data_IF_282458665052
#
_entry.id   IF_282458665052
#
_cell.length_a   1.000
_cell.length_b   1.000
_cell.length_c   1.000
_cell.angle_alpha   90.00
_cell.angle_beta   90.00
_cell.angle_gamma   90.00
#
_symmetry.space_group_name_H-M   'P 1'
#
loop_
_entity.id
_entity.type
_entity.pdbx_description
1 polymer ?
#
# COMPACT_ATOMS: atom_id res chain seq x y z
N UNK A 1 -61.97 5.19 -105.55
CA UNK A 1 -63.22 4.10 -104.83
C UNK A 1 -62.74 3.36 -103.99
N UNK A 2 -63.68 3.13 -102.78
CA UNK A 2 -63.16 2.95 -101.67
C UNK A 2 -63.18 1.42 -101.58
N UNK A 3 -62.90 0.93 -100.32
CA UNK A 3 -63.22 -0.08 -99.48
C UNK A 3 -61.55 -1.55 -99.84
N UNK A 4 -61.09 -1.74 -98.48
CA UNK A 4 -61.39 -1.57 -96.85
C UNK A 4 -60.57 -2.16 -96.45
N UNK A 5 -59.81 -1.97 -95.67
CA UNK A 5 -59.12 -2.17 -93.99
C UNK A 5 -59.40 -3.33 -93.60
N UNK A 6 -58.62 -4.63 -93.18
CA UNK A 6 -58.36 -5.27 -92.06
C UNK A 6 -57.49 -5.66 -91.34
N UNK A 7 -56.83 -5.57 -90.39
CA UNK A 7 -55.55 -5.72 -89.33
C UNK A 7 -56.36 -7.25 -88.77
N UNK A 8 -54.60 -7.94 -88.73
CA UNK A 8 -54.09 -8.62 -87.11
C UNK A 8 -53.21 -9.48 -87.73
N UNK A 9 -51.85 -8.56 -87.12
CA UNK A 9 -51.33 -9.31 -85.40
C UNK A 9 -50.85 -10.06 -85.83
N UNK A 10 -49.33 -10.31 -85.54
CA UNK A 10 -48.56 -11.60 -84.50
C UNK A 10 -46.97 -10.75 -84.68
N UNK A 11 -46.45 -10.75 -83.12
CA UNK A 11 -45.82 -10.04 -82.60
C UNK A 11 -44.82 -11.15 -82.69
N UNK A 12 -43.38 -10.96 -83.21
CA UNK A 12 -42.34 -11.88 -83.02
C UNK A 12 -40.87 -11.19 -82.27
N UNK A 13 -41.39 -11.35 -81.19
CA UNK A 13 -40.58 -10.36 -80.25
C UNK A 13 -38.95 -10.81 -79.83
N UNK A 14 -38.00 -10.12 -80.05
CA UNK A 14 -36.60 -10.10 -80.43
C UNK A 14 -36.58 -10.19 -79.19
N UNK A 15 -35.58 -11.28 -78.83
CA UNK A 15 -35.25 -11.97 -77.02
C UNK A 15 -34.08 -10.86 -76.76
N UNK A 16 -34.04 -10.02 -75.74
CA UNK A 16 -33.01 -9.15 -75.11
C UNK A 16 -32.16 -10.87 -74.75
N UNK A 17 -30.97 -10.62 -74.31
CA UNK A 17 -30.04 -11.75 -73.98
C UNK A 17 -30.62 -10.80 -72.15
N UNK A 18 -31.03 -12.39 -71.75
CA UNK A 18 -31.14 -12.07 -70.41
C UNK A 18 -29.93 -13.15 -70.14
N UNK A 19 -29.05 -12.04 -69.23
CA UNK A 19 -27.87 -12.10 -68.63
C UNK A 19 -28.11 -13.00 -67.75
N UNK A 20 -28.03 -14.42 -67.60
CA UNK A 20 -28.49 -15.33 -66.63
C UNK A 20 -27.29 -14.75 -65.82
N UNK A 21 -27.35 -13.92 -64.77
CA UNK A 21 -26.70 -13.70 -63.53
C UNK A 21 -26.65 -15.58 -63.35
N UNK A 22 -24.94 -16.66 -63.05
CA UNK A 22 -25.34 -17.60 -62.61
C UNK A 22 -25.04 -17.15 -61.20
N UNK A 23 -25.88 -17.31 -60.23
CA UNK A 23 -25.36 -17.41 -58.91
C UNK A 23 -24.25 -18.61 -58.65
N UNK A 24 -23.22 -18.36 -58.94
CA UNK A 24 -22.17 -19.34 -58.44
C UNK A 24 -22.57 -19.62 -57.56
N UNK A 25 -23.20 -21.18 -57.07
CA UNK A 25 -23.13 -21.42 -55.95
C UNK A 25 -21.87 -21.51 -55.21
N UNK A 26 -21.31 -21.06 -54.26
CA UNK A 26 -19.97 -20.98 -53.56
C UNK A 26 -19.94 -22.25 -53.61
N UNK A 27 -18.81 -22.61 -54.12
CA UNK A 27 -18.19 -24.13 -54.09
C UNK A 27 -17.76 -24.59 -52.47
N UNK A 28 -18.16 -25.69 -52.01
CA UNK A 28 -18.11 -26.06 -50.62
C UNK A 28 -16.53 -25.71 -50.15
N UNK A 29 -15.45 -25.35 -50.49
CA UNK A 29 -14.49 -25.22 -50.47
C UNK A 29 -14.64 -23.50 -50.22
N UNK A 30 -15.15 -23.11 -50.96
CA UNK A 30 -15.13 -21.42 -50.66
C UNK A 30 -15.70 -21.14 -49.45
N UNK A 31 -16.70 -22.02 -48.78
CA UNK A 31 -17.37 -21.62 -47.30
C UNK A 31 -16.85 -22.28 -46.71
N UNK A 32 -16.25 -23.51 -46.69
CA UNK A 32 -14.81 -24.41 -46.09
C UNK A 32 -13.80 -22.86 -45.70
N UNK A 33 -13.53 -22.73 -46.84
CA UNK A 33 -12.48 -21.35 -46.37
C UNK A 33 -12.81 -20.20 -45.81
N UNK A 34 -13.85 -19.45 -45.91
CA UNK A 34 -14.35 -18.57 -45.18
C UNK A 34 -14.70 -18.99 -43.88
N UNK A 35 -15.44 -20.35 -43.35
CA UNK A 35 -16.08 -20.39 -42.05
C UNK A 35 -14.41 -21.10 -41.14
N UNK A 36 -13.99 -21.28 -41.71
CA UNK A 36 -12.29 -21.30 -41.17
C UNK A 36 -11.60 -20.05 -40.89
N UNK A 37 -11.64 -19.20 -41.56
CA UNK A 37 -11.40 -18.23 -41.66
C UNK A 37 -11.90 -16.84 -40.54
N UNK A 38 -12.76 -17.31 -40.57
CA UNK A 38 -13.69 -16.79 -39.52
C UNK A 38 -13.98 -17.14 -38.29
N UNK A 39 -13.80 -18.45 -38.14
CA UNK A 39 -13.26 -19.62 -36.91
C UNK A 39 -11.79 -19.16 -36.57
N UNK A 40 -10.77 -18.68 -37.23
CA UNK A 40 -9.22 -18.29 -36.97
C UNK A 40 -9.04 -16.33 -36.46
N UNK A 41 -10.08 -16.32 -37.12
CA UNK A 41 -10.36 -14.19 -36.97
C UNK A 41 -11.33 -14.57 -35.20
N UNK A 42 -12.15 -15.48 -35.05
CA UNK A 42 -12.67 -15.42 -33.52
C UNK A 42 -12.23 -16.02 -32.64
N UNK A 43 -10.78 -17.09 -33.17
CA UNK A 43 -10.13 -17.42 -32.33
C UNK A 43 -9.06 -16.73 -31.48
N UNK A 44 -8.35 -15.58 -32.70
CA UNK A 44 -7.18 -14.48 -32.51
C UNK A 44 -8.40 -13.80 -31.79
N UNK A 45 -9.50 -12.97 -32.04
CA UNK A 45 -9.84 -11.99 -31.37
C UNK A 45 -10.24 -12.46 -29.67
N UNK A 46 -10.67 -13.71 -29.45
CA UNK A 46 -10.58 -14.14 -28.07
C UNK A 46 -9.44 -14.54 -27.31
N UNK A 47 -8.36 -15.16 -28.54
CA UNK A 47 -6.88 -14.68 -27.03
C UNK A 47 -6.46 -13.49 -27.38
N UNK A 48 -6.82 -12.39 -28.48
CA UNK A 48 -6.44 -11.24 -27.55
C UNK A 48 -7.27 -10.82 -26.40
N UNK A 49 -8.72 -10.62 -26.25
CA UNK A 49 -9.50 -10.61 -25.02
C UNK A 49 -8.52 -11.39 -23.91
N UNK A 50 -8.84 -12.08 -23.75
CA UNK A 50 -8.06 -13.43 -22.99
C UNK A 50 -6.48 -12.62 -22.39
N UNK A 51 -5.60 -12.55 -23.39
CA UNK A 51 -4.44 -11.91 -23.06
C UNK A 51 -4.34 -10.29 -22.54
N UNK A 52 -5.27 -9.67 -22.69
CA UNK A 52 -5.53 -8.40 -22.20
C UNK A 52 -6.29 -8.33 -21.02
N UNK A 53 -7.30 -9.69 -20.46
CA UNK A 53 -7.79 -9.96 -19.21
C UNK A 53 -7.00 -10.56 -18.38
N UNK A 54 -5.96 -11.03 -18.53
CA UNK A 54 -4.86 -11.43 -18.24
C UNK A 54 -3.51 -10.25 -17.76
N UNK A 55 -3.58 -9.99 -18.92
CA UNK A 55 -2.56 -8.07 -18.27
C UNK A 55 -3.04 -7.22 -17.20
N UNK A 56 -4.41 -7.15 -17.12
CA UNK A 56 -5.23 -6.50 -16.59
C UNK A 56 -5.77 -7.10 -14.98
N UNK A 57 -5.55 -8.21 -15.15
CA UNK A 57 -4.69 -8.81 -13.64
C UNK A 57 -3.70 -9.18 -12.85
N UNK A 58 -2.44 -9.45 -14.11
CA UNK A 58 -0.81 -8.54 -13.77
C UNK A 58 -0.94 -7.75 -13.13
N UNK A 59 -1.77 -6.49 -13.31
CA UNK A 59 -1.44 -5.05 -13.47
C UNK A 59 -2.09 -4.57 -12.40
N UNK A 60 -3.11 -5.69 -11.88
CA UNK A 60 -3.79 -5.23 -10.77
C UNK A 60 -3.53 -6.10 -9.56
N UNK A 61 -2.43 -6.86 -9.59
CA UNK A 61 -1.97 -7.98 -8.66
C UNK A 61 -0.42 -6.87 -8.27
N UNK A 62 -0.10 -6.48 -9.27
CA UNK A 62 1.06 -5.66 -9.13
C UNK A 62 0.79 -4.14 -8.76
N UNK A 63 -0.09 -3.44 -8.77
CA UNK A 63 -0.81 -2.36 -8.09
C UNK A 63 -0.94 -3.07 -6.60
N UNK A 64 -1.71 -3.95 -6.29
CA UNK A 64 -1.77 -4.29 -4.92
C UNK A 64 -0.46 -4.84 -4.40
N UNK A 65 0.30 -5.73 -4.80
CA UNK A 65 1.59 -5.29 -4.48
C UNK A 65 2.52 -4.04 -3.93
N UNK A 66 2.65 -2.91 -4.86
CA UNK A 66 2.75 -1.93 -4.78
C UNK A 66 2.35 -0.88 -3.35
N UNK A 67 0.83 -1.24 -3.17
CA UNK A 67 0.47 -0.84 -2.19
C UNK A 67 0.56 -1.40 -1.03
N UNK A 68 0.97 -2.70 -0.84
CA UNK A 68 1.57 -3.31 0.12
C UNK A 68 2.56 -2.98 0.79
N UNK A 69 3.78 -2.97 -0.55
CA UNK A 69 4.92 -2.48 0.02
C UNK A 69 5.11 -0.94 0.06
N UNK A 70 3.84 -0.04 0.37
CA UNK A 70 3.69 0.56 0.69
C UNK A 70 3.73 0.84 2.33
N UNK A 71 2.50 0.15 2.56
CA UNK A 71 2.09 -0.12 4.01
C UNK A 71 3.13 -0.38 4.65
N UNK A 72 3.92 -1.35 4.12
CA UNK A 72 5.12 -1.64 5.42
C UNK A 72 6.16 -1.35 5.32
N UNK A 73 6.11 0.07 4.30
CA UNK A 73 7.36 1.24 4.47
C UNK A 73 6.61 2.03 5.08
N UNK A 74 5.54 2.36 5.29
CA UNK A 74 4.95 3.35 6.52
C UNK A 74 5.10 2.93 7.61
N UNK A 75 4.66 1.37 7.81
CA UNK A 75 4.91 0.63 9.30
C UNK A 75 6.65 0.54 9.43
N UNK A 76 7.40 0.25 8.39
CA UNK A 76 8.69 0.48 9.03
C UNK A 76 9.31 1.99 9.84
N UNK A 77 8.85 3.04 8.85
CA UNK A 77 8.81 4.15 9.40
C UNK A 77 8.51 5.00 10.78
N UNK A 78 7.31 3.94 10.90
CA UNK A 78 6.86 4.54 11.93
C UNK A 78 7.41 3.85 13.30
N UNK A 79 7.70 2.32 13.20
CA UNK A 79 8.44 2.07 14.07
C UNK A 79 9.92 2.31 14.19
N UNK A 80 10.63 2.89 12.95
CA UNK A 80 11.80 3.55 13.97
C UNK A 80 11.70 4.86 14.46
N UNK A 81 10.63 5.72 13.92
CA UNK A 81 10.41 6.83 15.01
C UNK A 81 10.14 6.48 16.21
N UNK A 82 9.09 5.34 16.82
CA UNK A 82 8.68 5.13 17.61
C UNK A 82 10.32 4.42 18.66
N UNK A 83 10.60 3.14 18.08
CA UNK A 83 11.98 3.20 18.64
C UNK A 83 12.98 4.24 19.20
N UNK A 84 13.05 5.21 17.84
CA UNK A 84 13.82 6.42 17.88
C UNK A 84 13.63 6.99 19.93
N UNK A 85 12.54 7.70 19.59
CA UNK A 85 11.58 7.84 20.98
C UNK A 85 11.81 7.36 22.22
N UNK A 86 11.56 6.31 22.36
CA UNK A 86 11.69 5.31 22.97
C UNK A 86 13.10 4.88 23.69
N UNK A 87 14.35 5.28 22.80
CA UNK A 87 16.11 5.06 23.24
C UNK A 87 16.15 6.52 24.04
N UNK A 88 15.86 7.93 22.87
CA UNK A 88 15.92 8.77 23.93
C UNK A 88 15.63 8.87 25.77
N UNK A 89 14.18 8.33 25.63
CA UNK A 89 13.56 8.57 26.68
C UNK A 89 14.29 7.51 27.75
N UNK A 90 15.00 6.37 27.02
CA UNK A 90 15.81 5.53 28.09
C UNK A 90 17.30 6.06 28.28
N UNK A 91 17.74 6.85 27.55
CA UNK A 91 18.88 7.62 27.96
C UNK A 91 18.53 8.74 29.33
N UNK A 92 17.44 9.28 28.55
CA UNK A 92 16.89 10.16 29.71
C UNK A 92 16.79 9.70 31.22
N UNK A 93 16.16 8.69 31.34
CA UNK A 93 15.94 7.52 32.19
C UNK A 93 17.22 7.22 33.16
N UNK A 94 17.70 6.66 32.44
CA UNK A 94 19.51 6.25 32.88
C UNK A 94 20.58 7.24 33.40
N UNK A 95 20.26 8.81 32.78
CA UNK A 95 20.86 9.91 33.22
C UNK A 95 20.11 10.37 34.53
N UNK A 96 18.91 10.62 34.77
CA UNK A 96 18.24 10.64 35.88
C UNK A 96 18.49 9.67 37.20
N UNK A 97 18.65 8.26 36.64
CA UNK A 97 18.92 7.16 37.79
C UNK A 97 20.10 7.43 38.16
N UNK A 98 20.95 7.92 36.88
CA UNK A 98 22.43 8.12 37.66
C UNK A 98 22.78 9.41 38.17
N UNK A 99 22.23 10.66 38.20
CA UNK A 99 22.55 11.85 38.57
C UNK A 99 21.43 11.16 40.51
N UNK A 100 20.59 10.31 40.71
CA UNK A 100 19.78 10.25 41.78
C UNK A 100 20.92 9.50 42.56
N UNK A 101 21.75 8.45 41.96
CA UNK A 101 23.11 7.48 42.46
C UNK A 101 23.91 8.31 42.95
N UNK A 102 24.45 9.22 42.26
CA UNK A 102 25.52 10.23 42.45
C UNK A 102 25.30 11.07 43.65
N UNK A 103 24.24 11.31 43.79
CA UNK A 103 23.48 12.17 44.44
C UNK A 103 23.53 11.63 46.25
N UNK A 104 22.87 10.15 46.20
CA UNK A 104 23.59 9.57 47.37
C UNK A 104 24.52 9.18 47.63
N UNK A 105 25.86 9.33 47.31
CA UNK A 105 26.92 8.78 47.09
C UNK A 105 27.40 9.90 47.92
N UNK A 106 27.31 11.37 47.21
CA UNK A 106 27.38 12.74 48.26
C UNK A 106 26.65 12.93 49.84
N UNK A 107 25.68 12.58 49.68
CA UNK A 107 25.06 12.74 51.12
C UNK A 107 25.82 11.75 51.94
N UNK A 108 26.27 10.70 51.08
CA UNK A 108 26.95 9.67 52.24
C UNK A 108 28.29 10.30 53.05
N UNK A 109 28.92 10.67 51.82
CA UNK A 109 30.40 11.29 51.74
C UNK A 109 30.08 12.96 53.30
N UNK A 110 29.11 13.66 52.80
CA UNK A 110 28.69 14.66 53.80
C UNK A 110 28.47 14.45 55.16
N UNK A 111 27.66 13.10 55.40
CA UNK A 111 27.36 12.65 56.77
C UNK A 111 28.27 11.58 56.92
N UNK A 112 29.44 11.55 56.31
CA UNK A 112 30.45 10.83 57.01
C UNK A 112 31.12 12.01 57.76
N UNK A 113 31.75 13.24 56.74
CA UNK A 113 32.44 14.29 57.12
C UNK A 113 31.35 14.68 58.62
N UNK A 114 30.42 14.75 58.69
CA UNK A 114 29.72 15.10 60.01
C UNK A 114 29.57 14.58 61.05
N UNK A 115 29.79 12.90 61.10
CA UNK A 115 30.03 11.93 61.88
C UNK A 115 31.77 12.35 62.38
N UNK A 116 32.56 12.24 61.56
CA UNK A 116 34.07 12.70 62.12
C UNK A 116 34.45 14.11 62.59
N UNK A 117 33.51 15.25 62.26
CA UNK A 117 33.56 16.70 63.23
C UNK A 117 32.66 16.45 64.06
N UNK A 118 32.05 15.30 64.31
CA UNK A 118 31.23 15.21 65.78
C UNK A 118 30.04 16.18 65.74
N UNK A 119 29.58 16.76 64.57
CA UNK A 119 28.27 17.73 64.09
C UNK A 119 26.85 16.97 63.77
N UNK A 120 26.54 16.01 63.85
CA UNK A 120 25.50 15.26 63.75
C UNK A 120 24.07 15.58 63.83
N UNK A 121 24.31 16.71 65.26
CA UNK A 121 22.81 17.64 65.29
C UNK A 121 22.94 18.45 64.52
N UNK A 122 23.27 18.92 62.90
CA UNK A 122 23.40 19.59 62.28
C UNK A 122 22.48 18.96 60.42
N UNK A 123 22.58 17.82 61.11
CA UNK A 123 21.99 16.93 59.99
C UNK A 123 20.82 17.09 58.75
N UNK A 124 19.72 17.94 60.14
CA UNK A 124 18.36 18.11 59.17
C UNK A 124 18.50 19.31 58.55
N UNK A 125 19.75 20.54 58.91
CA UNK A 125 19.88 21.65 57.86
C UNK A 125 20.08 21.45 56.70
N UNK A 126 21.40 20.89 56.96
CA UNK A 126 22.48 20.45 56.17
C UNK A 126 21.67 19.59 54.90
N UNK A 127 21.37 18.72 55.07
CA UNK A 127 20.10 17.75 53.97
C UNK A 127 19.17 17.68 53.62
N UNK A 128 18.31 19.10 54.18
CA UNK A 128 16.84 19.54 53.48
C UNK A 128 17.26 19.96 51.81
N UNK A 129 18.00 20.38 51.40
CA UNK A 129 18.29 20.97 50.27
C UNK A 129 18.41 19.27 48.66
N UNK A 130 19.31 18.73 49.48
CA UNK A 130 19.51 17.27 49.40
C UNK A 130 18.29 16.32 49.22
N UNK A 131 17.74 16.27 49.94
CA UNK A 131 16.30 15.80 50.06
C UNK A 131 15.31 16.11 48.99
N UNK A 132 15.40 17.64 49.16
CA UNK A 132 14.42 18.05 47.97
C UNK A 132 14.57 17.68 46.75
N UNK A 133 15.83 17.81 46.42
CA UNK A 133 16.45 17.57 45.28
C UNK A 133 16.56 15.98 44.93
N UNK A 134 16.41 15.25 45.58
CA UNK A 134 16.32 13.41 45.33
C UNK A 134 14.75 13.49 45.29
N UNK A 135 13.85 13.87 45.81
CA UNK A 135 12.31 13.98 45.28
C UNK A 135 12.09 14.41 44.14
N UNK A 136 12.67 15.76 43.62
CA UNK A 136 12.17 16.43 42.32
C UNK A 136 12.85 15.15 41.23
N UNK A 137 14.50 14.52 41.32
CA UNK A 137 14.93 13.79 40.83
C UNK A 137 13.99 12.01 40.79
N UNK A 138 13.28 11.68 41.85
CA UNK A 138 12.00 10.54 41.84
C UNK A 138 11.29 10.92 41.28
N UNK A 139 10.76 12.47 41.37
CA UNK A 139 9.02 12.24 40.25
C UNK A 139 9.39 12.50 38.87
N UNK A 140 10.76 12.79 38.33
CA UNK A 140 11.03 13.20 37.30
C UNK A 140 11.69 11.68 36.77
N UNK A 141 12.04 10.64 37.19
CA UNK A 141 12.16 9.00 37.25
C UNK A 141 10.89 8.73 36.99
N UNK A 142 9.36 9.17 37.71
CA UNK A 142 8.50 8.01 37.58
C UNK A 142 7.99 8.70 36.49
N UNK A 143 7.89 10.19 36.15
CA UNK A 143 6.70 10.73 35.04
C UNK A 143 7.90 9.80 33.73
N UNK A 144 9.19 9.97 33.56
CA UNK A 144 9.91 9.55 32.53
C UNK A 144 9.75 7.75 32.50
N UNK A 145 9.46 7.38 33.48
CA UNK A 145 9.10 5.65 33.61
C UNK A 145 7.53 5.31 33.26
N UNK A 146 6.65 6.11 33.48
CA UNK A 146 5.30 6.16 32.44
C UNK A 146 5.31 6.79 31.18
N UNK A 147 6.27 7.44 30.59
CA UNK A 147 6.51 8.19 29.32
C UNK A 147 6.85 6.83 28.43
N UNK A 148 7.53 5.88 28.75
CA UNK A 148 8.52 4.80 28.44
C UNK A 148 7.99 3.76 28.25
N UNK A 149 7.00 3.61 29.23
CA UNK A 149 5.96 2.64 29.49
C UNK A 149 4.44 2.99 28.54
N UNK A 150 4.32 4.23 27.78
CA UNK A 150 3.50 4.43 26.81
C UNK A 150 4.04 4.24 25.04
N UNK A 151 5.38 3.92 25.04
CA UNK A 151 5.84 3.86 23.88
C UNK A 151 5.86 2.49 23.70
N UNK A 152 6.00 1.74 24.97
CA UNK A 152 6.46 0.39 24.54
C UNK A 152 5.06 -0.24 23.79
N UNK A 153 5.71 -1.12 22.69
CA UNK A 153 4.85 -1.61 21.44
C UNK A 153 4.36 -2.38 21.94
N UNK A 154 2.99 -3.42 21.78
CA UNK A 154 2.60 -4.06 22.64
C UNK A 154 3.32 -5.12 22.19
N UNK A 155 3.91 -5.89 22.97
CA UNK A 155 4.18 -7.32 22.91
C UNK A 155 3.81 -8.86 22.23
#
# INVERSE_FOLDING_TARGET
MANTQKKKTASARSAKPSVRRKKKAATLEDIESSMEKMALTDFAENTKEELRKLGDKIHEATDKGVHLAKEIAEDVQKFAKDATTFTKVKIELHNLKTEKEKHYSLMGQHLSNLYKEKKLTKIATRFRDDFKKLSELESAIEEKEKEAARISLPT
#
